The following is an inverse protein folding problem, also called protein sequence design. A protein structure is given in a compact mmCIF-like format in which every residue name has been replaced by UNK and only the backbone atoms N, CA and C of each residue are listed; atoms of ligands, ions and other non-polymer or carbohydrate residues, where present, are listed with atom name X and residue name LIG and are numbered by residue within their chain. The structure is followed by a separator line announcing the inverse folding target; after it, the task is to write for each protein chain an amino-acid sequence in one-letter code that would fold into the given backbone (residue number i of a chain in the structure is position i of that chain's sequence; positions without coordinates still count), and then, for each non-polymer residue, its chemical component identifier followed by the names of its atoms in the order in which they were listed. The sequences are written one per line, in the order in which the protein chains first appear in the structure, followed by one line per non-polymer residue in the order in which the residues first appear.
data_IF_966306971928
#
_entry.id   IF_966306971928
#
_cell.length_a   1.000
_cell.length_b   1.000
_cell.length_c   1.000
_cell.angle_alpha   90.00
_cell.angle_beta   90.00
_cell.angle_gamma   90.00
#
_symmetry.space_group_name_H-M   'P 1'
#
loop_
_entity.id
_entity.type
_entity.pdbx_description
1 polymer ?
#
# COMPACT_ATOMS: atom_id res chain seq x y z
N UNK A 1 2.24 21.19 -4.18
CA UNK A 1 1.15 20.59 -3.77
C UNK A 1 1.47 19.26 -3.15
N UNK A 2 2.74 18.60 -2.30
CA UNK A 2 3.47 17.75 -1.88
C UNK A 2 3.96 17.41 -0.55
N UNK A 3 3.95 18.51 0.14
CA UNK A 3 4.14 18.24 1.69
C UNK A 3 2.74 17.44 2.55
N UNK A 4 1.36 17.82 1.86
CA UNK A 4 0.37 16.99 2.52
C UNK A 4 0.22 15.68 2.57
N UNK A 5 0.38 15.14 1.16
CA UNK A 5 0.73 13.50 1.32
C UNK A 5 1.27 12.86 1.94
N UNK A 6 2.93 14.02 2.12
CA UNK A 6 3.86 12.97 2.57
C UNK A 6 3.32 12.70 4.72
N UNK A 7 3.28 13.91 5.04
CA UNK A 7 2.88 13.77 6.63
C UNK A 7 1.36 12.43 6.52
N UNK A 8 0.68 12.45 5.65
CA UNK A 8 -0.41 11.37 5.47
C UNK A 8 0.35 10.22 5.78
N UNK A 9 1.50 9.86 4.25
CA UNK A 9 1.73 8.95 4.34
C UNK A 9 2.99 8.65 5.89
N UNK A 10 3.45 9.34 5.87
CA UNK A 10 4.52 9.19 7.30
C UNK A 10 3.44 8.58 8.40
N UNK A 11 1.97 9.02 8.22
CA UNK A 11 1.67 8.66 9.57
C UNK A 11 0.71 7.17 9.54
N UNK A 12 0.62 6.92 8.08
CA UNK A 12 0.10 5.58 7.68
C UNK A 12 1.24 4.31 8.50
N UNK A 13 2.68 4.92 7.68
CA UNK A 13 3.96 4.33 7.73
C UNK A 13 3.86 3.88 9.80
N UNK A 14 3.59 4.98 10.47
CA UNK A 14 3.82 4.56 11.89
C UNK A 14 2.41 4.03 12.41
N UNK A 15 1.30 4.17 11.91
CA UNK A 15 0.51 3.73 12.44
C UNK A 15 0.35 2.03 12.57
N UNK A 16 -0.70 1.55 13.79
CA UNK A 16 -0.92 -0.17 13.69
C UNK A 16 -1.29 -0.98 12.53
N UNK A 17 -1.28 -2.50 12.11
CA UNK A 17 -1.93 -2.96 11.29
C UNK A 17 -3.59 -2.86 11.43
N UNK A 18 -3.88 -2.90 12.62
CA UNK A 18 -5.35 -2.57 12.74
C UNK A 18 -5.64 -1.19 12.24
N UNK A 19 -5.13 -0.27 12.48
CA UNK A 19 -5.47 1.11 11.95
C UNK A 19 -5.38 1.38 10.35
N UNK A 20 -4.10 0.33 9.91
CA UNK A 20 -4.33 0.11 8.62
C UNK A 20 -5.42 -0.46 8.03
N UNK A 21 -5.59 -1.02 8.75
CA UNK A 21 -7.05 -2.08 8.13
C UNK A 21 -8.43 -1.25 8.05
N UNK A 22 -8.39 -0.74 9.15
CA UNK A 22 -9.69 0.09 9.60
C UNK A 22 -9.29 1.59 8.06
N UNK A 23 -7.86 1.83 7.91
CA UNK A 23 -7.90 2.93 6.57
C UNK A 23 -8.31 2.02 5.47
N UNK A 24 -7.99 0.82 4.84
CA UNK A 24 -8.77 -0.12 3.61
C UNK A 24 -10.20 0.05 3.85
N UNK A 25 -10.97 0.02 4.92
CA UNK A 25 -12.41 -0.39 4.92
C UNK A 25 -12.73 1.60 4.20
N UNK A 26 -12.20 2.47 4.95
CA UNK A 26 -12.32 3.79 4.58
C UNK A 26 -12.57 4.22 3.41
N UNK A 27 -11.32 3.51 2.83
CA UNK A 27 -10.26 3.85 1.38
C UNK A 27 -11.35 3.09 0.52
N UNK A 28 -11.77 1.72 0.62
CA UNK A 28 -12.63 1.05 -1.01
C UNK A 28 -14.54 1.38 -0.34
N UNK A 29 -14.83 2.07 0.07
CA UNK A 29 -16.20 2.99 0.39
C UNK A 29 -15.67 4.26 -0.69
N UNK A 30 -14.42 4.40 -0.84
CA UNK A 30 -14.51 5.99 -1.98
C UNK A 30 -14.82 5.55 -2.84
N UNK A 31 -14.98 6.62 -3.64
CA UNK A 31 -15.08 6.08 -5.60
C UNK A 31 -13.94 6.09 -6.37
N UNK A 32 -13.54 5.19 -7.23
CA UNK A 32 -11.93 4.75 -8.00
C UNK A 32 -12.12 6.51 -8.39
N UNK A 33 -10.70 6.26 -8.26
CA UNK A 33 -9.81 7.80 -7.78
C UNK A 33 -8.25 7.12 -8.33
N UNK A 34 -7.23 7.94 -9.21
CA UNK A 34 -5.91 7.89 -9.00
C UNK A 34 -5.47 8.11 -7.43
N UNK A 35 -5.19 8.99 -6.77
CA UNK A 35 -4.98 9.57 -5.84
C UNK A 35 -5.74 8.28 -4.58
N UNK A 36 -6.42 7.97 -4.45
CA UNK A 36 -7.08 7.14 -3.81
C UNK A 36 -6.46 5.90 -3.66
N UNK A 37 -6.46 5.22 -5.23
CA UNK A 37 -5.20 4.02 -5.57
C UNK A 37 -4.03 4.12 -5.21
N UNK A 38 -3.40 5.19 -4.84
CA UNK A 38 -2.30 5.47 -5.00
C UNK A 38 -2.26 5.39 -3.16
N UNK A 39 -3.14 5.71 -2.24
CA UNK A 39 -3.12 5.15 -0.71
C UNK A 39 -3.07 4.08 -0.25
N UNK A 40 -4.34 3.42 -1.39
CA UNK A 40 -4.52 1.85 -1.26
C UNK A 40 -3.18 0.94 -1.48
N UNK A 41 -2.68 1.42 -2.30
CA UNK A 41 -0.81 0.97 -2.59
C UNK A 41 -0.51 0.73 -1.67
N UNK A 42 -0.02 2.05 -0.87
CA UNK A 42 0.82 2.39 0.10
C UNK A 42 0.31 1.48 1.32
N UNK A 43 -0.60 1.62 2.17
CA UNK A 43 -1.39 0.93 3.01
C UNK A 43 -1.48 -0.35 2.69
N UNK A 44 -1.63 -1.39 1.78
CA UNK A 44 -1.68 -2.51 1.57
C UNK A 44 0.16 -3.12 1.54
N UNK A 45 0.96 -1.88 1.08
CA UNK A 45 2.62 -2.51 1.00
C UNK A 45 3.29 -2.17 2.32
N UNK A 46 2.48 -1.04 2.88
CA UNK A 46 3.02 -1.02 4.61
C UNK A 46 2.53 -2.21 5.05
N UNK A 47 1.03 -2.57 5.24
CA UNK A 47 0.70 -3.94 6.07
C UNK A 47 1.40 -5.15 5.41
N UNK A 48 2.04 -5.39 4.49
CA UNK A 48 2.75 -6.70 3.65
C UNK A 48 4.01 -6.62 4.35
N UNK A 49 4.82 -5.35 5.05
CA UNK A 49 6.02 -5.23 5.68
C UNK A 49 5.53 -6.11 6.63
N UNK A 50 4.79 -5.58 7.37
CA UNK A 50 4.27 -6.20 9.59
C UNK A 50 3.94 -7.09 9.46
N UNK A 51 2.76 -7.92 8.20
CA UNK A 51 2.38 -8.81 8.37
C UNK A 51 3.10 -10.00 7.61
N UNK A 52 3.03 -11.61 8.52
CA UNK A 52 3.67 -12.74 8.17
C UNK A 52 2.93 -13.78 7.50
N UNK A 53 3.55 -14.93 6.32
CA UNK A 53 3.23 -15.32 5.93
C UNK A 53 2.15 -15.32 4.73
N UNK A 54 1.06 -15.85 4.76
CA UNK A 54 0.30 -16.05 3.24
C UNK A 54 -0.26 -14.54 3.24
N UNK A 55 -0.60 -13.65 4.36
CA UNK A 55 -1.81 -12.51 4.55
C UNK A 55 -0.62 -11.25 4.43
N UNK A 56 0.94 -11.53 4.64
CA UNK A 56 1.99 -10.39 3.94
C UNK A 56 1.94 -10.44 2.23
N UNK A 57 2.14 -11.43 1.94
CA UNK A 57 2.12 -11.99 0.34
C UNK A 57 0.67 -11.72 0.02
N UNK A 58 -0.78 -11.69 0.21
CA UNK A 58 -1.85 -11.08 -0.13
C UNK A 58 -1.92 -9.75 0.08
N UNK A 59 -1.83 -8.94 0.67
CA UNK A 59 -1.30 -7.79 0.64
C UNK A 59 -0.38 -6.88 0.27
N UNK A 60 0.82 -7.56 -0.15
CA UNK A 60 1.74 -7.29 -1.49
C UNK A 60 1.14 -7.31 -2.58
N UNK A 61 1.00 -8.49 -3.07
CA UNK A 61 -0.11 -8.42 -4.24
C UNK A 61 -0.95 -7.65 -4.58
N UNK A 62 -1.96 -7.16 -3.65
CA UNK A 62 -3.16 -6.00 -3.82
C UNK A 62 -2.16 -4.96 -4.14
N UNK A 63 -1.32 -4.46 -2.97
CA UNK A 63 -0.34 -2.99 -2.90
C UNK A 63 0.04 -2.95 -4.32
N UNK A 64 0.93 -3.59 -4.88
CA UNK A 64 1.79 -3.58 -5.82
C UNK A 64 1.00 -3.47 -6.95
N UNK A 65 -0.43 -3.86 -7.33
CA UNK A 65 -1.19 -4.00 -8.62
C UNK A 65 -1.79 -3.02 -8.32
N UNK A 66 -2.29 -1.81 -7.24
CA UNK A 66 -2.63 -0.68 -6.93
C UNK A 66 -1.68 0.44 -7.26
N UNK A 67 -0.58 -0.11 -7.19
CA UNK A 67 0.72 1.07 -7.00
C UNK A 67 0.65 0.98 -9.03
N UNK A 68 1.07 -0.28 -9.33
CA UNK A 68 1.08 0.07 -11.07
C UNK A 68 -0.40 1.10 -11.95
N UNK A 69 -1.57 0.87 -11.17
CA UNK A 69 -2.70 1.48 -12.05
C UNK A 69 -2.80 2.65 -11.58
N UNK A 70 -2.37 3.26 -10.23
CA UNK A 70 -2.39 4.80 -10.06
C UNK A 70 -0.93 5.34 -10.34
N UNK A 71 -0.44 4.66 -10.82
CA UNK A 71 1.64 5.94 -11.22
C UNK A 71 1.56 6.65 -10.02
N UNK A 72 1.20 6.27 -8.71
CA UNK A 72 1.61 6.94 -7.62
C UNK A 72 3.17 7.13 -6.91
N UNK A 73 4.19 8.52 -7.43
CA UNK A 73 5.59 8.61 -7.58
C UNK A 73 6.26 8.01 -5.99
N UNK A 74 5.23 7.70 -5.15
CA UNK A 74 5.96 6.65 -3.87
C UNK A 74 5.58 5.18 -3.45
N UNK A 75 4.23 4.88 -4.07
CA UNK A 75 3.73 3.70 -4.07
C UNK A 75 4.03 2.86 -4.77
N UNK A 76 4.96 3.44 -6.08
CA UNK A 76 5.66 2.50 -6.88
C UNK A 76 7.25 2.01 -6.95
N UNK A 77 8.02 3.30 -6.02
CA UNK A 77 9.51 3.00 -5.63
C UNK A 77 9.14 2.14 -4.53
N UNK A 78 8.34 2.22 -3.88
CA UNK A 78 8.14 0.87 -2.50
C UNK A 78 7.54 -0.27 -2.82
N UNK A 79 6.87 -0.23 -3.89
CA UNK A 79 6.43 -1.44 -4.04
C UNK A 79 7.79 -2.43 -5.34
N UNK A 80 8.33 -1.94 -5.72
CA UNK A 80 9.82 -2.62 -6.64
C UNK A 80 10.48 -2.68 -5.42
N UNK A 81 10.86 -1.71 -4.73
CA UNK A 81 11.73 -2.14 -3.09
C UNK A 81 10.90 -3.62 -2.55
N UNK A 82 9.92 -3.85 -2.61
CA UNK A 82 9.00 -4.52 -1.54
C UNK A 82 9.34 -6.05 -2.66
N UNK A 83 9.10 -6.17 -3.41
CA UNK A 83 8.71 -6.97 -4.68
C UNK A 83 10.47 -8.02 -4.41
N UNK A 84 10.96 -7.88 -3.95
CA UNK A 84 12.33 -8.65 -3.97
C UNK A 84 12.42 -9.64 -2.74
N UNK A 85 11.22 -8.85 -1.52
CA UNK A 85 11.27 -9.48 -0.34
C UNK A 85 9.81 -11.04 -0.68
N UNK A 86 9.36 -10.70 -2.04
CA UNK A 86 8.02 -11.42 -2.36
C UNK A 86 8.29 -12.58 -3.17
N UNK A 87 9.65 -13.01 -3.08
CA UNK A 87 9.56 -13.65 -4.59
C UNK A 87 8.78 -14.91 -5.05
N UNK A 88 7.48 -15.37 -4.29
CA UNK A 88 6.92 -16.60 -4.41
C UNK A 88 5.71 -15.43 -5.47
N UNK A 89 5.76 -14.10 -5.65
CA UNK A 89 4.52 -13.46 -6.76
C UNK A 89 5.06 -13.50 -8.09
N UNK A 90 6.60 -14.18 -8.01
CA UNK A 90 7.25 -14.09 -9.54
C UNK A 90 6.45 -15.58 -10.32
N UNK A 91 6.13 -16.91 -9.51
CA UNK A 91 5.68 -18.11 -9.64
C UNK A 91 4.86 -18.09 -10.62
#
# INVERSE_FOLDING_TARGET
MFEHDDRRRQALAAAPPEELRRQLERLIEEPPSKPRDGILAFVYLTLAQRLEGGEAERCFVAGYSYARTSRDPQARPLAERLREEFPAWRR
#
